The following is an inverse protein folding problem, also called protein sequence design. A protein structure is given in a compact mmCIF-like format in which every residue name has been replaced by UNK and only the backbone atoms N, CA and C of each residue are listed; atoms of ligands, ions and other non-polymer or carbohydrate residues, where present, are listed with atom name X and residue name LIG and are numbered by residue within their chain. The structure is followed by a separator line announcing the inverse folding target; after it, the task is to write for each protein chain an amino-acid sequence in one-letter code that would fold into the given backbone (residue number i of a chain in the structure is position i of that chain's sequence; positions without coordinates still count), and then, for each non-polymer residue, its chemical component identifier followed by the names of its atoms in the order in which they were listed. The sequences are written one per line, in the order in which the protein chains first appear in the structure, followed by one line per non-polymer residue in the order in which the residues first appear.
data_IF_359203454664
#
_entry.id   IF_359203454664
#
_cell.length_a   1.000
_cell.length_b   1.000
_cell.length_c   1.000
_cell.angle_alpha   90.00
_cell.angle_beta   90.00
_cell.angle_gamma   90.00
#
_symmetry.space_group_name_H-M   'P 1'
#
loop_
_entity.id
_entity.type
_entity.pdbx_description
1 polymer ?
#
# COMPACT_ATOMS: atom_id res chain seq x y z
N UNK A 1 -27.79 2.03 3.51
CA UNK A 1 -27.73 1.94 2.21
C UNK A 1 -28.09 0.47 1.96
N UNK A 2 -29.04 0.68 0.79
CA UNK A 2 -29.49 -0.37 -0.27
C UNK A 2 -28.78 -1.88 -0.39
N UNK A 3 -28.68 -2.88 -0.15
CA UNK A 3 -28.21 -3.94 -0.38
C UNK A 3 -28.60 -4.17 -1.81
N UNK A 4 -29.43 -4.15 -2.56
CA UNK A 4 -29.95 -4.73 -3.63
C UNK A 4 -28.83 -4.24 -4.56
N UNK A 5 -28.96 -2.96 -4.45
CA UNK A 5 -28.23 -1.64 -5.48
C UNK A 5 -26.79 -2.44 -5.63
N UNK A 6 -26.10 -2.71 -4.37
CA UNK A 6 -24.52 -2.82 -4.81
C UNK A 6 -24.58 -4.31 -5.22
N UNK A 7 -25.77 -5.72 -4.91
CA UNK A 7 -25.73 -6.43 -5.69
C UNK A 7 -25.98 -6.72 -7.09
N UNK A 8 -26.67 -5.87 -7.56
CA UNK A 8 -26.84 -5.39 -9.32
C UNK A 8 -25.58 -4.82 -9.94
N UNK A 9 -25.00 -3.57 -8.86
CA UNK A 9 -23.65 -3.17 -9.60
C UNK A 9 -22.52 -4.40 -9.35
N UNK A 10 -22.52 -5.54 -8.46
CA UNK A 10 -21.80 -6.41 -8.64
C UNK A 10 -21.57 -7.22 -9.78
N UNK A 11 -22.98 -7.43 -10.17
CA UNK A 11 -23.04 -8.09 -11.39
C UNK A 11 -22.72 -7.47 -12.35
N UNK A 12 -22.89 -6.41 -13.10
CA UNK A 12 -22.61 -5.45 -14.18
C UNK A 12 -21.68 -5.42 -13.61
N UNK A 13 -20.60 -5.55 -12.55
CA UNK A 13 -18.78 -4.92 -13.11
C UNK A 13 -18.68 -7.00 -12.77
N UNK A 14 -19.28 -8.00 -12.49
CA UNK A 14 -18.72 -9.09 -13.16
C UNK A 14 -18.66 -9.54 -14.63
N UNK A 15 -19.96 -9.25 -15.01
CA UNK A 15 -20.44 -9.18 -16.96
C UNK A 15 -19.29 -8.53 -17.39
N UNK A 16 -18.44 -7.21 -17.15
CA UNK A 16 -17.67 -6.15 -17.91
C UNK A 16 -16.39 -6.92 -17.56
N UNK A 17 -15.80 -7.40 -16.22
CA UNK A 17 -14.80 -7.40 -16.27
C UNK A 17 -14.14 -9.08 -15.86
N UNK A 18 -15.13 -9.98 -15.93
CA UNK A 18 -15.36 -11.20 -15.19
C UNK A 18 -14.35 -12.06 -16.11
N UNK A 19 -14.45 -11.59 -17.47
CA UNK A 19 -14.30 -12.91 -18.85
C UNK A 19 -12.60 -13.41 -18.76
N UNK A 20 -11.82 -12.92 -17.51
CA UNK A 20 -10.75 -14.03 -17.55
C UNK A 20 -11.00 -14.63 -16.11
N UNK A 21 -11.54 -13.67 -15.37
CA UNK A 21 -11.69 -14.22 -13.78
C UNK A 21 -12.74 -13.59 -12.91
N UNK A 22 -13.25 -14.51 -11.90
CA UNK A 22 -14.81 -13.45 -11.38
C UNK A 22 -14.52 -12.31 -10.77
N UNK A 23 -14.97 -11.15 -10.72
CA UNK A 23 -14.68 -10.12 -10.19
C UNK A 23 -14.92 -10.69 -8.63
N UNK A 24 -13.79 -10.18 -7.82
CA UNK A 24 -13.99 -10.89 -6.38
C UNK A 24 -14.58 -9.66 -5.59
N UNK A 25 -15.24 -9.78 -4.70
CA UNK A 25 -16.06 -8.89 -4.19
C UNK A 25 -16.54 -9.31 -2.55
N UNK A 26 -15.72 -8.30 -1.91
CA UNK A 26 -15.94 -8.24 -0.39
C UNK A 26 -16.70 -6.97 -0.01
N UNK A 27 -17.33 -7.61 1.32
CA UNK A 27 -18.84 -6.61 2.01
C UNK A 27 -17.78 -6.80 3.48
N UNK A 28 -17.18 -5.63 3.45
CA UNK A 28 -17.15 -5.38 5.03
C UNK A 28 -16.66 -4.05 5.36
N UNK A 29 -16.20 -3.49 6.25
CA UNK A 29 -15.28 -2.35 6.72
C UNK A 29 -14.04 -2.20 6.55
N UNK A 30 -13.59 -3.94 6.33
CA UNK A 30 -12.23 -3.55 5.89
C UNK A 30 -11.78 -4.57 4.79
N UNK A 31 -11.13 -3.92 3.59
CA UNK A 31 -11.06 -4.89 2.50
C UNK A 31 -9.32 -5.03 2.28
N UNK A 32 -9.07 -6.22 1.51
CA UNK A 32 -8.13 -6.26 1.64
C UNK A 32 -7.72 -6.67 0.04
N UNK A 33 -7.05 -5.61 -0.66
CA UNK A 33 -6.73 -5.06 -2.05
C UNK A 33 -5.90 -4.93 -2.35
N UNK A 34 -5.18 -5.65 -3.69
CA UNK A 34 -3.50 -5.49 -4.08
C UNK A 34 -2.32 -5.04 -2.78
N UNK A 35 -2.56 -6.33 -2.02
CA UNK A 35 -1.69 -6.14 -0.46
C UNK A 35 -1.89 -4.84 0.50
N UNK A 36 -2.96 -4.07 -0.15
CA UNK A 36 -2.87 -3.50 1.47
C UNK A 36 -3.79 -3.94 2.00
N UNK A 37 -4.55 -3.10 2.99
CA UNK A 37 -5.66 -3.32 4.13
C UNK A 37 -6.41 -2.11 3.80
N UNK A 38 -7.62 -1.54 3.04
CA UNK A 38 -8.38 -0.23 3.53
C UNK A 38 -9.36 -0.76 4.23
N UNK A 39 -9.21 0.03 5.49
CA UNK A 39 -9.95 0.49 6.53
C UNK A 39 -10.75 1.37 6.64
N UNK A 40 -12.44 1.26 6.85
CA UNK A 40 -13.35 2.03 6.97
C UNK A 40 -14.00 1.84 7.93
N UNK A 41 -13.95 1.54 9.39
CA UNK A 41 -13.85 1.42 10.92
C UNK A 41 -14.59 2.70 11.21
N UNK A 42 -13.97 3.56 11.30
CA UNK A 42 -14.49 4.77 11.58
C UNK A 42 -14.32 5.91 10.35
N UNK A 43 -16.07 6.29 10.51
CA UNK A 43 -16.97 7.11 9.57
C UNK A 43 -15.79 7.85 9.10
N UNK A 44 -15.68 8.38 7.85
CA UNK A 44 -15.30 9.51 6.86
C UNK A 44 -13.55 9.87 7.32
N UNK A 45 -13.28 8.40 7.68
CA UNK A 45 -11.83 7.98 7.24
C UNK A 45 -11.27 7.45 6.47
N UNK A 46 -10.69 6.85 5.43
CA UNK A 46 -10.25 5.69 5.24
C UNK A 46 -8.31 5.74 5.42
N UNK A 47 -8.49 4.77 6.25
CA UNK A 47 -6.78 4.08 6.74
C UNK A 47 -6.78 2.73 5.70
N UNK A 48 -5.24 3.28 5.52
CA UNK A 48 -4.71 2.43 4.22
C UNK A 48 -3.37 2.03 5.26
N UNK A 49 -3.39 0.25 5.12
CA UNK A 49 -2.04 -0.49 5.77
C UNK A 49 -1.66 -0.70 4.60
N UNK A 50 -0.16 -0.90 5.11
CA UNK A 50 0.95 -1.73 3.86
C UNK A 50 1.63 -2.32 4.70
N UNK A 51 1.71 -2.28 6.26
CA UNK A 51 3.22 -3.17 6.79
C UNK A 51 3.13 -4.38 6.64
N UNK A 52 1.72 -5.18 6.85
CA UNK A 52 1.49 -6.68 6.64
C UNK A 52 2.25 -6.96 4.89
N UNK A 53 2.49 -6.28 3.81
CA UNK A 53 3.10 -6.31 2.66
C UNK A 53 4.56 -6.18 3.07
N UNK A 54 4.79 -5.16 3.35
CA UNK A 54 6.61 -4.97 3.76
C UNK A 54 6.97 -6.33 4.78
N UNK A 55 5.91 -6.71 5.47
CA UNK A 55 6.79 -7.47 6.51
C UNK A 55 6.78 -9.11 5.77
N UNK A 56 6.02 -9.43 4.74
CA UNK A 56 6.19 -10.22 4.04
C UNK A 56 6.71 -9.96 2.89
N UNK A 57 7.24 -9.12 2.01
CA UNK A 57 8.38 -8.90 1.45
C UNK A 57 9.43 -9.12 1.82
N UNK A 58 9.94 -9.18 3.26
CA UNK A 58 10.72 -8.72 3.95
C UNK A 58 11.33 -10.33 4.67
N UNK A 59 10.08 -11.14 4.61
CA UNK A 59 10.01 -12.30 5.11
C UNK A 59 10.47 -13.43 3.67
N UNK A 60 9.86 -12.92 2.83
CA UNK A 60 10.13 -13.58 1.56
C UNK A 60 11.79 -13.84 0.68
N UNK A 61 12.08 -12.54 1.16
CA UNK A 61 13.91 -12.42 1.02
C UNK A 61 14.65 -13.55 1.30
N UNK A 62 16.03 -13.93 0.41
CA UNK A 62 16.44 -15.23 1.14
C UNK A 62 17.96 -15.07 2.23
N UNK A 63 18.05 -13.31 2.23
CA UNK A 63 18.84 -13.01 3.41
C UNK A 63 17.51 -12.36 4.51
N UNK A 64 18.12 -12.91 5.46
CA UNK A 64 17.32 -12.45 6.68
C UNK A 64 18.47 -11.63 7.46
N UNK A 65 17.50 -10.51 7.98
CA UNK A 65 18.08 -9.34 8.51
C UNK A 65 17.92 -9.78 10.14
N UNK A 66 19.05 -9.92 10.89
CA UNK A 66 18.99 -9.95 12.38
C UNK A 66 19.37 -8.33 12.84
N UNK A 67 18.52 -8.08 13.76
CA UNK A 67 18.28 -7.04 14.81
C UNK A 67 19.78 -6.45 14.70
N UNK A 68 20.90 -7.42 15.04
CA UNK A 68 21.87 -6.85 15.06
C UNK A 68 23.09 -7.04 13.57
N UNK A 69 22.72 -7.28 12.82
CA UNK A 69 23.35 -7.34 11.94
C UNK A 69 22.44 -5.76 10.82
N UNK A 70 24.46 -5.25 10.89
CA UNK A 70 24.55 -3.99 10.21
C UNK A 70 25.27 -3.93 8.55
N UNK A 71 23.74 -3.54 7.82
CA UNK A 71 24.89 -3.78 6.39
C UNK A 71 24.86 -2.19 6.18
N UNK A 72 26.25 -1.89 5.72
CA UNK A 72 26.31 -0.72 4.89
C UNK A 72 25.45 -0.28 3.91
N UNK A 73 24.97 1.23 4.44
CA UNK A 73 23.97 1.73 2.74
C UNK A 73 24.67 1.79 1.71
N UNK A 74 24.48 1.43 0.56
CA UNK A 74 25.00 1.86 -0.71
C UNK A 74 24.90 3.21 -0.95
N UNK A 75 24.67 4.15 -0.36
CA UNK A 75 24.23 5.51 -0.19
C UNK A 75 25.91 6.39 0.28
N UNK A 76 26.65 7.57 0.11
CA UNK A 76 27.79 8.05 0.27
C UNK A 76 27.28 8.32 2.10
N UNK A 77 27.95 8.53 2.62
CA UNK A 77 28.27 8.86 3.91
C UNK A 77 27.42 10.06 4.16
N UNK A 78 27.52 10.70 3.59
CA UNK A 78 26.87 12.69 3.45
C UNK A 78 25.47 12.19 3.15
N UNK A 79 24.94 11.12 3.04
CA UNK A 79 23.13 10.82 2.87
C UNK A 79 22.43 11.51 4.01
N UNK A 80 23.02 11.21 5.18
CA UNK A 80 21.78 12.09 6.07
C UNK A 80 22.31 13.31 6.70
N UNK A 81 23.52 13.96 5.71
CA UNK A 81 23.90 15.10 6.46
C UNK A 81 22.89 15.81 5.79
N UNK A 82 22.75 17.21 6.81
CA UNK A 82 22.22 18.66 6.12
C UNK A 82 23.19 19.04 4.52
N UNK A 83 22.50 19.32 3.68
CA UNK A 83 23.08 19.40 2.75
C UNK A 83 23.47 20.85 2.53
N UNK A 84 24.88 21.03 2.15
CA UNK A 84 25.76 22.15 2.22
C UNK A 84 25.89 22.88 0.87
N UNK A 85 24.65 22.86 0.12
CA UNK A 85 24.27 23.82 -0.89
C UNK A 85 23.39 25.08 -0.26
N UNK A 86 24.26 26.13 -0.72
CA UNK A 86 23.50 27.43 -0.71
C UNK A 86 22.51 27.21 -1.22
N UNK A 87 21.22 27.79 -1.01
CA UNK A 87 19.79 28.15 -1.39
C UNK A 87 20.02 29.31 -2.64
N UNK A 88 20.62 28.97 -3.63
CA UNK A 88 20.95 30.03 -5.02
C UNK A 88 19.54 30.34 -4.77
N UNK A 89 18.88 31.51 -4.35
CA UNK A 89 17.74 31.86 -4.70
C UNK A 89 17.84 32.23 -6.15
N UNK A 90 16.81 31.69 -6.79
CA UNK A 90 16.86 32.12 -8.45
C UNK A 90 15.31 32.77 -8.42
N UNK A 91 15.95 34.21 -8.12
CA UNK A 91 14.90 35.39 -8.09
C UNK A 91 15.65 36.06 -9.47
N UNK A 92 14.71 36.48 -10.48
CA UNK A 92 14.99 37.12 -12.03
C UNK A 92 15.77 38.86 -12.05
#
# INVERSE_FOLDING_TARGET
MDTKVNDEFAKRLNMRYGLINECTIVRGKIHRSLRMMLDFLVKGKLKIQMDDYVKNMLEDLPIKFSKDSKQETPAGNSLLEAGKGKLQCWLP
#
